data_IF_716085338277
#
_entry.id   IF_716085338277
#
_cell.length_a   1.000
_cell.length_b   1.000
_cell.length_c   1.000
_cell.angle_alpha   90.00
_cell.angle_beta   90.00
_cell.angle_gamma   90.00
#
_symmetry.space_group_name_H-M   'P 1'
#
loop_
_entity.id
_entity.type
_entity.pdbx_description
1 polymer ?
#
# COMPACT_ATOMS: atom_id res chain seq x y z
N UNK A 1 5.86 -19.39 23.78
CA UNK A 1 6.34 -18.01 24.91
C UNK A 1 6.36 -16.57 23.85
N UNK A 2 6.36 -16.58 22.48
CA UNK A 2 6.41 -15.56 21.71
C UNK A 2 5.03 -14.77 22.44
N UNK A 3 4.13 -16.13 21.89
CA UNK A 3 2.54 -15.34 22.33
C UNK A 3 2.27 -14.74 23.43
N UNK A 4 2.69 -15.35 24.04
CA UNK A 4 2.68 -15.01 25.71
C UNK A 4 3.16 -13.72 26.46
N UNK A 5 4.19 -13.09 25.49
CA UNK A 5 5.09 -11.83 25.24
C UNK A 5 4.15 -10.35 24.69
N UNK A 6 3.94 -11.04 23.64
CA UNK A 6 2.81 -9.77 22.61
C UNK A 6 1.91 -9.83 23.45
N UNK A 7 1.30 -10.61 24.46
CA UNK A 7 -0.19 -10.51 24.90
C UNK A 7 -0.10 -9.41 25.73
N UNK A 8 1.17 -9.62 26.93
CA UNK A 8 1.80 -9.47 27.72
C UNK A 8 2.37 -7.41 27.86
N UNK A 9 2.46 -7.39 26.42
CA UNK A 9 3.22 -5.86 26.34
C UNK A 9 1.81 -5.45 25.40
N UNK A 10 0.95 -5.89 24.74
CA UNK A 10 -0.38 -5.13 24.41
C UNK A 10 -1.25 -4.99 25.83
N UNK A 11 -1.33 -5.53 26.70
CA UNK A 11 -2.21 -5.40 27.96
C UNK A 11 -0.78 -4.31 28.32
N UNK A 12 0.23 -3.91 28.36
CA UNK A 12 0.98 -3.04 29.22
C UNK A 12 0.68 -1.72 28.17
N UNK A 13 0.14 -1.68 27.01
CA UNK A 13 -0.30 -0.23 26.30
C UNK A 13 -1.44 0.04 26.33
N UNK A 14 -2.76 -1.01 26.91
CA UNK A 14 -3.71 -0.63 27.34
C UNK A 14 -3.70 -0.19 28.50
N UNK A 15 -2.96 -0.20 29.50
CA UNK A 15 -3.07 0.80 31.05
C UNK A 15 -2.67 2.11 30.30
N UNK A 16 -2.02 2.56 29.61
CA UNK A 16 -1.67 4.17 29.18
C UNK A 16 -2.25 4.60 27.89
N UNK A 17 -2.38 3.14 26.89
CA UNK A 17 -3.38 4.52 25.97
C UNK A 17 -4.85 4.69 26.18
N UNK A 18 -5.12 6.13 25.77
CA UNK A 18 -6.38 6.58 26.05
C UNK A 18 -6.99 7.49 25.12
N UNK A 19 -6.27 7.32 23.58
CA UNK A 19 -6.92 7.53 22.34
C UNK A 19 -7.84 6.64 21.83
N UNK A 20 -9.12 6.89 21.54
CA UNK A 20 -9.69 5.95 20.97
C UNK A 20 -9.39 5.14 19.77
N UNK A 21 -8.84 3.96 19.89
CA UNK A 21 -8.78 3.25 18.28
C UNK A 21 -9.94 2.06 17.89
N UNK A 22 -9.82 2.10 16.12
CA UNK A 22 -10.05 1.13 15.46
C UNK A 22 -9.30 -0.27 15.63
N UNK A 23 -9.52 -1.24 15.46
CA UNK A 23 -8.30 -2.64 15.22
C UNK A 23 -9.11 -3.16 14.43
N UNK A 24 -8.64 -2.99 13.24
CA UNK A 24 -9.22 -4.08 11.70
C UNK A 24 -7.97 -5.00 11.51
N UNK A 25 -9.18 -6.56 11.35
CA UNK A 25 -8.29 -7.63 11.05
C UNK A 25 -9.17 -8.71 10.48
N UNK A 26 -8.78 -9.41 8.90
CA UNK A 26 -9.24 -9.66 7.90
C UNK A 26 -9.32 -11.27 8.78
N UNK A 27 -10.51 -12.10 8.31
CA UNK A 27 -10.98 -13.30 8.86
C UNK A 27 -9.95 -14.65 8.24
N UNK A 28 -9.48 -14.19 7.09
CA UNK A 28 -8.04 -15.05 6.85
C UNK A 28 -6.60 -14.57 6.90
N UNK A 29 -6.52 -13.76 7.82
CA UNK A 29 -5.06 -13.38 8.29
C UNK A 29 -4.59 -14.30 8.87
N UNK A 30 -3.35 -15.03 8.33
CA UNK A 30 -2.51 -15.95 8.73
C UNK A 30 -1.39 -15.55 9.52
N UNK A 31 -0.86 -13.93 10.02
CA UNK A 31 0.13 -13.81 10.77
C UNK A 31 -0.39 -13.31 12.13
N UNK A 32 -1.72 -12.49 11.90
CA UNK A 32 -2.28 -12.19 13.18
C UNK A 32 -3.60 -12.94 13.20
N UNK A 33 -4.27 -13.79 13.44
CA UNK A 33 -4.86 -14.78 13.65
C UNK A 33 -6.26 -13.82 14.05
N UNK A 34 -7.37 -14.27 13.95
CA UNK A 34 -8.87 -13.55 14.17
C UNK A 34 -8.78 -13.98 15.64
N UNK A 35 -8.37 -15.21 16.28
CA UNK A 35 -8.73 -15.60 17.65
C UNK A 35 -7.21 -14.48 18.40
N UNK A 36 -6.01 -14.42 18.10
CA UNK A 36 -5.45 -14.17 18.27
C UNK A 36 -4.94 -12.34 18.61
N UNK A 37 -6.07 -11.89 17.74
CA UNK A 37 -6.24 -10.61 17.70
C UNK A 37 -7.78 -10.33 18.91
N UNK A 38 -8.38 -11.00 18.59
CA UNK A 38 -9.36 -10.67 20.07
C UNK A 38 -8.71 -11.63 21.13
N UNK A 39 -7.60 -11.79 21.47
CA UNK A 39 -7.13 -12.05 22.76
C UNK A 39 -6.31 -10.62 23.22
N UNK A 40 -5.93 -10.17 22.06
CA UNK A 40 -4.96 -9.27 22.06
C UNK A 40 -6.20 -7.84 22.27
N UNK A 41 -6.58 -7.63 21.92
CA UNK A 41 -8.16 -6.77 22.23
C UNK A 41 -8.53 -7.02 23.93
N UNK A 42 -8.31 -8.00 23.84
CA UNK A 42 -9.43 -8.23 25.26
C UNK A 42 -8.70 -7.99 26.69
N UNK A 43 -7.21 -8.52 25.94
CA UNK A 43 -5.53 -7.72 26.91
C UNK A 43 -5.72 -6.12 27.19
N UNK A 44 -6.09 -5.53 25.92
CA UNK A 44 -5.63 -4.72 25.84
C UNK A 44 -6.85 -3.48 26.58
N UNK A 45 -7.88 -3.86 26.49
CA UNK A 45 -9.28 -3.53 27.36
C UNK A 45 -9.52 -3.94 28.41
N UNK A 46 -8.77 -5.19 29.09
CA UNK A 46 -8.97 -5.28 30.24
C UNK A 46 -7.48 -4.24 31.18
N UNK A 47 -7.10 -3.87 30.31
CA UNK A 47 -6.42 -2.62 30.95
C UNK A 47 -6.47 -1.29 30.80
N UNK A 48 -7.77 -0.82 30.38
CA UNK A 48 -8.96 -0.09 30.00
C UNK A 48 -8.11 0.99 28.69
N UNK A 49 -7.75 -0.04 27.89
CA UNK A 49 -7.66 0.78 26.82
C UNK A 49 -9.08 0.73 26.14
N UNK A 50 -9.69 1.26 25.10
CA UNK A 50 -10.17 2.05 24.62
C UNK A 50 -9.95 1.54 22.87
N UNK A 51 -10.60 0.93 22.44
CA UNK A 51 -10.26 -0.05 21.10
C UNK A 51 -11.72 -0.65 20.60
N UNK A 52 -12.49 -0.48 19.54
CA UNK A 52 -13.45 -0.98 18.72
C UNK A 52 -12.23 -1.93 18.09
N UNK A 53 -13.60 -3.08 17.32
CA UNK A 53 -12.79 -3.91 17.15
C UNK A 53 -13.56 -4.61 15.33
N UNK A 54 -13.27 -4.34 14.19
CA UNK A 54 -13.88 -4.58 13.15
C UNK A 54 -13.06 -6.14 12.64
N UNK A 55 -13.83 -7.15 12.23
CA UNK A 55 -13.60 -8.40 11.58
C UNK A 55 -13.87 -7.98 10.41
N UNK A 56 -12.81 -7.71 9.39
CA UNK A 56 -13.25 -7.51 7.76
C UNK A 56 -13.38 -9.20 7.49
N UNK A 57 -13.56 -9.68 5.88
CA UNK A 57 -14.16 -10.51 5.25
C UNK A 57 -12.87 -10.84 4.66
N UNK A 58 -12.32 -12.29 4.48
CA UNK A 58 -11.25 -13.09 3.74
C UNK A 58 -10.83 -11.89 2.76
N UNK A 59 -9.64 -11.43 2.71
CA UNK A 59 -8.59 -10.80 1.78
C UNK A 59 -8.08 -11.53 1.05
N UNK A 60 -8.11 -11.69 -1.09
CA UNK A 60 -7.51 -12.34 -1.36
C UNK A 60 -6.70 -13.54 -0.74
N UNK A 61 -5.42 -14.34 -0.92
CA UNK A 61 -4.95 -15.63 -0.10
C UNK A 61 -4.51 -15.52 1.34
N UNK A 62 -4.25 -14.05 1.65
CA UNK A 62 -4.07 -14.14 3.04
C UNK A 62 -4.57 -12.14 3.59
N UNK A 63 -5.39 -12.12 4.35
CA UNK A 63 -5.67 -10.89 5.10
C UNK A 63 -4.40 -9.63 5.76
N UNK A 64 -3.59 -10.44 5.87
CA UNK A 64 -2.15 -9.86 6.64
C UNK A 64 -2.24 -8.79 5.91
N UNK A 65 -2.36 -8.35 4.62
CA UNK A 65 -2.23 -7.64 3.38
C UNK A 65 -3.50 -6.34 3.05
N UNK A 66 -4.94 -6.53 3.85
CA UNK A 66 -5.89 -5.61 3.52
C UNK A 66 -5.46 -4.38 3.69
N UNK A 67 -5.06 -3.67 4.55
CA UNK A 67 -4.84 -2.35 5.07
C UNK A 67 -4.01 -1.89 3.74
N UNK A 68 -2.55 -2.72 3.59
CA UNK A 68 -1.57 -2.26 2.20
C UNK A 68 -2.03 -2.33 0.99
N UNK A 69 -3.49 -3.23 0.35
CA UNK A 69 -3.47 -4.20 -0.67
C UNK A 69 -4.95 -3.72 -1.31
N UNK A 70 -5.68 -3.57 0.06
CA UNK A 70 -7.17 -3.44 -0.82
C UNK A 70 -7.64 -1.98 -0.84
N UNK A 71 -8.73 -1.89 -1.96
CA UNK A 71 -9.31 -0.61 -2.10
C UNK A 71 -9.54 -0.12 -0.72
N UNK A 72 -9.97 1.25 -0.87
CA UNK A 72 -10.34 2.08 0.13
C UNK A 72 -11.23 1.35 0.68
N UNK A 73 -12.65 1.54 -0.30
CA UNK A 73 -13.97 1.08 -0.02
C UNK A 73 -13.59 0.13 0.65
N UNK A 74 -13.07 -1.05 0.68
CA UNK A 74 -13.17 -2.19 1.43
C UNK A 74 -12.73 -2.06 3.26
N UNK A 75 -12.29 -1.05 3.80
CA UNK A 75 -12.01 -0.65 4.78
C UNK A 75 -12.45 1.05 5.67
N UNK A 76 -12.52 1.54 4.55
CA UNK A 76 -13.33 3.18 4.99
C UNK A 76 -14.44 2.99 5.04
N UNK A 77 -15.44 2.09 4.89
CA UNK A 77 -16.61 2.18 5.49
C UNK A 77 -17.08 1.84 6.65
N UNK A 78 -15.90 1.27 7.66
CA UNK A 78 -15.72 1.51 9.08
C UNK A 78 -14.59 2.36 9.48
N UNK A 79 -13.59 2.82 8.91
CA UNK A 79 -12.76 3.78 9.58
C UNK A 79 -13.35 5.38 9.36
N UNK A 80 -14.09 5.37 8.23
CA UNK A 80 -15.33 6.83 8.27
C UNK A 80 -16.26 7.41 9.45
N UNK A 81 -16.85 6.64 9.69
CA UNK A 81 -17.80 6.29 11.11
C UNK A 81 -17.02 7.10 12.39
N UNK A 82 -15.76 5.82 12.23
CA UNK A 82 -15.26 5.82 13.33
C UNK A 82 -14.54 7.12 13.46
N UNK A 83 -13.61 8.10 12.50
CA UNK A 83 -13.16 9.37 12.59
C UNK A 83 -14.41 10.53 13.00
N UNK A 84 -15.48 9.98 11.86
CA UNK A 84 -16.57 11.00 12.44
C UNK A 84 -16.99 10.85 14.08
N UNK A 85 -17.13 9.65 14.54
CA UNK A 85 -17.63 9.39 15.94
C UNK A 85 -16.52 10.07 16.81
N UNK A 86 -15.41 10.16 16.76
CA UNK A 86 -14.13 10.76 17.48
C UNK A 86 -14.09 12.65 16.97
N UNK A 87 -15.11 13.16 16.14
CA UNK A 87 -15.20 14.57 15.74
C UNK A 87 -13.66 14.59 14.82
N UNK A 88 -13.29 13.93 14.07
CA UNK A 88 -12.31 13.73 13.40
C UNK A 88 -12.51 14.32 12.01
N UNK A 89 -12.08 14.95 10.94
CA UNK A 89 -12.59 14.72 9.69
C UNK A 89 -12.24 13.11 9.06
N UNK A 90 -13.57 13.06 8.66
CA UNK A 90 -13.78 12.14 7.32
C UNK A 90 -14.32 11.87 6.31
N UNK A 91 -14.55 13.16 5.73
CA UNK A 91 -15.31 13.38 4.29
C UNK A 91 -14.13 13.71 3.32
N UNK A 92 -14.50 12.96 1.80
CA UNK A 92 -13.72 13.17 1.12
C UNK A 92 -13.85 14.59 0.66
N UNK A 93 -12.60 15.59 0.79
CA UNK A 93 -12.64 17.14 0.86
C UNK A 93 -12.13 17.02 -0.65
N UNK A 94 -11.47 15.90 -1.75
CA UNK A 94 -10.71 16.18 -2.77
C UNK A 94 -10.64 14.88 -3.27
N UNK A 95 -11.03 14.53 -4.40
CA UNK A 95 -10.87 13.39 -4.98
C UNK A 95 -9.82 13.62 -5.71
N UNK A 96 -8.44 12.65 -5.39
CA UNK A 96 -8.07 12.21 -6.47
C UNK A 96 -7.82 11.77 -7.82
N UNK A 97 -7.47 12.78 -8.69
CA UNK A 97 -7.88 12.08 -10.04
C UNK A 97 -6.64 10.96 -10.30
N UNK A 98 -7.80 9.97 -11.17
CA UNK A 98 -6.60 8.26 -11.56
C UNK A 98 -5.83 8.94 -12.75
N UNK A 99 -4.50 8.75 -12.50
CA UNK A 99 -3.14 8.55 -13.59
C UNK A 99 -3.81 8.85 -14.73
N UNK A 100 -3.64 9.46 -15.80
CA UNK A 100 -3.74 9.36 -17.53
C UNK A 100 -2.40 9.72 -17.88
N UNK A 101 -1.48 8.58 -17.55
CA UNK A 101 -0.22 8.62 -18.28
C UNK A 101 -0.39 7.62 -19.23
N UNK A 102 0.29 8.07 -20.26
CA UNK A 102 0.33 7.05 -21.74
C UNK A 102 0.85 5.32 -21.30
N UNK A 103 0.62 4.57 -22.32
CA UNK A 103 1.12 3.41 -22.25
C UNK A 103 2.46 3.61 -22.64
N UNK A 104 3.60 3.06 -22.00
CA UNK A 104 4.71 3.15 -22.74
C UNK A 104 5.50 1.74 -23.73
N UNK A 105 5.61 2.52 -24.95
CA UNK A 105 5.98 1.56 -25.71
C UNK A 105 6.69 0.66 -25.68
N UNK A 106 6.55 -0.94 -26.50
CA UNK A 106 7.44 -1.96 -26.12
C UNK A 106 7.51 -2.59 -24.55
N UNK A 107 6.53 -2.39 -24.04
CA UNK A 107 6.61 -3.20 -22.55
C UNK A 107 5.70 -4.50 -22.98
N UNK A 108 6.52 -5.73 -22.37
CA UNK A 108 5.78 -6.89 -22.75
C UNK A 108 4.57 -7.20 -21.88
N UNK A 109 3.94 -8.21 -22.01
CA UNK A 109 2.57 -8.17 -21.21
C UNK A 109 2.83 -7.87 -19.89
N UNK A 110 3.56 -8.62 -19.16
CA UNK A 110 3.64 -8.64 -17.67
C UNK A 110 3.50 -6.70 -17.17
N UNK A 111 4.68 -6.35 -17.87
CA UNK A 111 5.31 -5.02 -17.91
C UNK A 111 3.56 -4.14 -18.41
N UNK A 112 3.18 -4.14 -18.92
CA UNK A 112 1.85 -3.83 -19.01
C UNK A 112 0.97 -4.03 -17.88
N UNK A 113 0.61 -5.53 -17.42
CA UNK A 113 -0.25 -5.07 -15.95
C UNK A 113 0.62 -4.27 -14.77
N UNK A 114 2.22 -4.32 -14.77
CA UNK A 114 2.63 -3.74 -14.06
C UNK A 114 2.11 -2.21 -14.03
N UNK A 115 2.33 -1.70 -14.81
CA UNK A 115 1.95 -0.35 -15.65
C UNK A 115 0.69 0.12 -15.17
N UNK A 116 -0.81 -0.58 -15.29
CA UNK A 116 -2.05 -0.68 -14.98
C UNK A 116 -1.80 -0.29 -13.69
N UNK A 117 -0.94 -1.29 -12.33
CA UNK A 117 -0.85 -1.12 -11.07
C UNK A 117 -0.32 0.11 -10.49
N UNK A 118 1.03 0.41 -11.02
CA UNK A 118 1.39 2.06 -10.94
C UNK A 118 0.25 3.02 -11.45
N UNK A 119 -0.10 3.17 -12.31
CA UNK A 119 -1.29 4.25 -12.26
C UNK A 119 -1.98 4.33 -11.78
N UNK A 120 -2.57 3.09 -10.89
CA UNK A 120 -4.37 2.89 -9.96
C UNK A 120 -3.62 3.00 -9.06
N UNK A 121 -2.06 3.34 -8.40
CA UNK A 121 -1.59 3.31 -7.73
C UNK A 121 -1.64 4.90 -6.88
N UNK A 122 -2.15 5.37 -5.58
CA UNK A 122 -2.58 7.27 -5.53
C UNK A 122 -1.43 7.52 -4.73
N UNK A 123 0.13 6.70 -4.33
CA UNK A 123 1.10 7.18 -4.14
C UNK A 123 2.15 8.13 -4.92
N UNK A 124 2.10 9.38 -4.15
CA UNK A 124 3.03 10.48 -5.17
C UNK A 124 4.77 9.90 -5.33
N UNK A 125 5.23 9.77 -4.48
CA UNK A 125 6.28 8.74 -4.13
C UNK A 125 6.93 7.49 -5.03
N UNK A 126 6.12 7.60 -6.40
CA UNK A 126 6.15 6.86 -7.13
C UNK A 126 6.90 6.54 -8.47
N UNK A 127 7.36 5.96 -9.22
CA UNK A 127 8.36 6.27 -10.60
C UNK A 127 8.09 4.53 -11.37
N UNK A 128 8.33 5.06 -12.69
CA UNK A 128 8.26 3.31 -13.73
C UNK A 128 9.61 3.98 -14.54
N UNK A 129 10.11 2.87 -15.05
CA UNK A 129 10.94 2.96 -16.06
C UNK A 129 10.89 1.46 -16.87
N UNK A 130 11.55 1.89 -18.09
CA UNK A 130 11.55 0.91 -18.94
C UNK A 130 12.64 0.60 -20.13
N UNK A 131 12.78 -0.19 -20.78
CA UNK A 131 13.72 -0.59 -22.21
C UNK A 131 12.91 -0.68 -22.84
N UNK A 132 14.10 -0.14 -24.32
CA UNK A 132 12.57 -0.74 -25.73
C UNK A 132 13.10 -2.41 -25.65
N UNK A 133 13.84 -2.62 -24.87
CA UNK A 133 13.79 -4.52 -24.92
C UNK A 133 12.78 -4.91 -24.36
N UNK A 134 12.13 -4.36 -23.75
CA UNK A 134 10.85 -4.73 -23.09
C UNK A 134 10.87 -5.25 -21.59
N UNK A 135 12.25 -4.73 -20.60
CA UNK A 135 12.62 -4.54 -19.18
C UNK A 135 12.03 -3.41 -18.81
N UNK A 136 11.59 -3.91 -17.59
CA UNK A 136 10.62 -2.20 -16.86
C UNK A 136 10.92 -2.57 -15.40
N UNK A 137 10.91 -1.46 -14.53
CA UNK A 137 11.18 -1.83 -13.19
C UNK A 137 10.31 -0.19 -12.99
N UNK A 138 9.58 -0.53 -11.47
CA UNK A 138 8.88 0.37 -10.81
C UNK A 138 8.38 0.35 -9.14
N UNK A 139 8.30 1.34 -8.41
CA UNK A 139 8.05 1.53 -7.08
C UNK A 139 6.80 2.16 -6.28
N UNK A 140 6.27 1.60 -5.83
CA UNK A 140 5.51 2.61 -4.81
C UNK A 140 5.60 3.02 -3.33
N UNK A 141 6.59 2.40 -3.24
CA UNK A 141 6.15 2.42 -1.32
C UNK A 141 7.41 2.70 -0.90
N UNK A 142 8.29 3.77 -2.02
CA UNK A 142 9.44 4.55 -1.21
C UNK A 142 9.01 6.29 -1.05
N UNK A 143 9.70 6.61 -0.19
CA UNK A 143 9.64 8.03 0.73
C UNK A 143 9.71 9.21 -0.64
N UNK A 144 10.45 9.34 -1.18
CA UNK A 144 10.96 10.24 -1.64
C UNK A 144 10.56 9.95 -3.32
N UNK A 145 10.12 11.02 -4.27
CA UNK A 145 10.01 10.91 -6.02
C UNK A 145 11.64 10.38 -6.14
N UNK A 146 12.76 10.78 -5.55
CA UNK A 146 14.61 10.84 -6.11
C UNK A 146 14.66 9.31 -6.02
N UNK A 147 14.37 8.81 -5.07
CA UNK A 147 15.00 7.29 -3.93
C UNK A 147 13.95 6.15 -5.29
N UNK A 148 12.53 6.80 -5.54
CA UNK A 148 11.62 6.10 -6.54
C UNK A 148 12.28 5.90 -7.59
N UNK A 149 12.87 7.28 -8.46
CA UNK A 149 13.36 6.84 -10.28
C UNK A 149 14.54 6.37 -9.72
N UNK A 150 15.35 6.57 -8.68
CA UNK A 150 16.38 6.19 -8.70
C UNK A 150 16.41 4.18 -8.44
N UNK A 151 15.43 3.65 -7.72
CA UNK A 151 14.63 2.18 -7.31
C UNK A 151 14.18 1.81 -8.84
N UNK A 152 13.52 2.72 -9.01
CA UNK A 152 12.89 2.32 -10.37
C UNK A 152 13.62 1.67 -11.15
N UNK A 153 14.76 2.83 -11.70
CA UNK A 153 16.21 2.39 -13.29
C UNK A 153 16.52 1.80 -12.53
N UNK A 154 17.09 1.04 -11.31
CA UNK A 154 18.35 0.01 -10.71
C UNK A 154 17.14 -1.18 -10.61
N UNK A 155 15.84 -1.26 -10.39
CA UNK A 155 15.24 -2.34 -10.93
C UNK A 155 14.75 -2.91 -12.36
N UNK A 156 14.69 -2.00 -13.29
CA UNK A 156 14.46 -2.41 -14.28
C UNK A 156 15.96 -2.72 -15.22
N UNK A 157 16.79 -1.83 -14.84
CA UNK A 157 18.14 -2.54 -15.02
C UNK A 157 18.96 -3.98 -15.21
N UNK A 158 18.37 -4.76 -13.88
CA UNK A 158 18.74 -5.81 -13.45
C UNK A 158 18.18 -6.99 -14.58
N UNK A 159 17.03 -6.51 -15.83
CA UNK A 159 16.46 -6.97 -16.26
C UNK A 159 16.66 -6.85 -17.95
N UNK A 160 17.18 -5.85 -17.91
CA UNK A 160 17.44 -5.49 -19.70
C UNK A 160 18.93 -6.66 -19.95
N UNK A 161 18.56 -7.16 -21.45
CA UNK A 161 19.16 -7.73 -22.39
C UNK A 161 20.78 -7.41 -22.44
N UNK A 162 21.88 -8.34 -22.35
CA UNK A 162 23.29 -7.90 -23.11
C UNK A 162 23.51 -7.26 -24.20
N UNK A 163 23.90 -6.22 -23.48
CA UNK A 163 23.75 -5.32 -25.45
C UNK A 163 22.64 -4.49 -25.75
N UNK A 164 21.63 -4.51 -25.01
CA UNK A 164 20.24 -3.42 -25.64
C UNK A 164 20.49 -2.58 -24.56
N UNK A 165 19.95 -1.46 -25.01
CA UNK A 165 19.94 0.39 -24.02
C UNK A 165 19.49 0.24 -23.20
N UNK A 166 19.67 1.05 -22.39
CA UNK A 166 19.65 1.21 -20.67
C UNK A 166 18.31 1.58 -20.57
N UNK A 167 17.69 1.03 -19.01
CA UNK A 167 16.33 1.96 -18.83
C UNK A 167 16.26 3.46 -18.79
N UNK A 168 14.85 3.92 -19.13
CA UNK A 168 14.80 5.50 -19.34
C UNK A 168 13.84 5.35 -18.31
N UNK A 169 13.51 6.44 -17.71
CA UNK A 169 13.01 6.64 -16.55
C UNK A 169 11.72 7.55 -17.37
N UNK A 170 10.57 6.93 -17.18
CA UNK A 170 9.42 7.14 -18.15
C UNK A 170 8.46 7.82 -17.14
N UNK A 171 8.24 7.92 -15.85
CA UNK A 171 7.42 8.47 -14.83
C UNK A 171 7.89 8.72 -13.79
N UNK A 172 7.49 9.64 -13.07
CA UNK A 172 7.39 10.41 -11.24
C UNK A 172 6.42 10.86 -11.17
N UNK A 173 6.19 10.40 -10.30
CA UNK A 173 4.54 10.39 -9.50
C UNK A 173 3.71 10.02 -10.89
N UNK A 174 2.54 11.34 -10.85
CA UNK A 174 2.42 10.79 -11.54
C UNK A 174 2.24 11.73 -13.52
N UNK A 175 3.84 11.75 -13.39
CA UNK A 175 4.41 12.69 -14.66
C UNK A 175 5.21 12.00 -15.57
N UNK A 176 5.07 12.43 -16.56
CA UNK A 176 6.36 11.71 -17.71
C UNK A 176 7.70 12.68 -17.30
N UNK A 177 8.61 12.04 -17.73
CA UNK A 177 9.72 12.69 -17.75
C UNK A 177 10.39 12.83 -18.87
N UNK A 178 10.83 13.90 -19.00
CA UNK A 178 10.98 14.75 -20.53
C UNK A 178 12.84 13.94 -20.96
N UNK A 179 12.38 13.76 -22.24
CA UNK A 179 11.33 13.86 -23.55
C UNK A 179 10.87 12.55 -23.64
N UNK A 180 9.39 12.54 -24.11
CA UNK A 180 8.55 11.51 -24.12
C UNK A 180 8.44 11.02 -25.90
N UNK A 181 9.45 9.88 -26.17
CA UNK A 181 9.05 9.46 -27.35
C UNK A 181 7.49 9.43 -28.54
N UNK A 182 7.35 10.14 -29.23
CA UNK A 182 6.14 10.43 -30.40
C UNK A 182 5.40 8.72 -30.41
N UNK A 183 4.14 9.28 -29.75
CA UNK A 183 3.25 7.99 -30.54
C UNK A 183 2.75 8.43 -31.67
N UNK A 184 2.40 7.00 -31.67
CA UNK A 184 2.10 6.80 -33.22
C UNK A 184 0.31 7.66 -33.80
#
# INVERSE_FOLDING_TARGET
MQQESLLAAVASFGKTARVPGLWIYSANDSSFSPDLAKDMLGRYQAGGGLAEFFLAPAFKHNGHFLLASSPEDFWWSQVGPFLKKQGLPSDEIIKMTDSKLPFPSKLNGKGVYAFVDYRATKSYEKAFAYSPDGAWGWVTSIRTQWQAAKEALTTCQKYVRDGEENCILYAVGDKLTTPPPDQP
#
